data_IF_471274553419
#
_entry.id   IF_471274553419
#
_cell.length_a   1.000
_cell.length_b   1.000
_cell.length_c   1.000
_cell.angle_alpha   90.00
_cell.angle_beta   90.00
_cell.angle_gamma   90.00
#
_symmetry.space_group_name_H-M   'P 1'
#
loop_
_entity.id
_entity.type
_entity.pdbx_description
1 polymer ?
#
# COMPACT_ATOMS: atom_id res chain seq x y z
N UNK A 1 19.76 11.09 -7.84
CA UNK A 1 19.80 9.39 -8.20
C UNK A 1 19.63 9.39 -6.50
N UNK A 2 19.39 9.70 -5.20
CA UNK A 2 18.71 9.40 -3.99
C UNK A 2 17.28 9.76 -4.37
N UNK A 3 16.54 10.56 -4.25
CA UNK A 3 15.16 10.70 -5.09
C UNK A 3 14.32 9.56 -5.52
N UNK A 4 14.67 8.62 -6.50
CA UNK A 4 14.27 8.16 -7.79
C UNK A 4 14.30 6.55 -6.78
N UNK A 5 15.74 6.29 -6.12
CA UNK A 5 15.42 5.40 -5.63
C UNK A 5 14.57 5.32 -4.28
N UNK A 6 13.87 6.17 -3.34
CA UNK A 6 13.35 6.18 -2.39
C UNK A 6 12.32 6.02 -2.90
N UNK A 7 12.02 7.13 -4.28
CA UNK A 7 10.68 6.84 -4.86
C UNK A 7 9.99 5.22 -4.89
N UNK A 8 10.64 5.08 -5.85
CA UNK A 8 11.02 3.32 -6.40
C UNK A 8 10.67 2.49 -5.43
N UNK A 9 11.82 2.55 -4.14
CA UNK A 9 11.92 1.47 -3.35
C UNK A 9 10.32 1.53 -2.66
N UNK A 10 9.97 2.68 -2.09
CA UNK A 10 8.71 2.66 -1.05
C UNK A 10 7.76 2.26 -2.16
N UNK A 11 7.68 3.01 -3.40
CA UNK A 11 6.70 2.68 -4.45
C UNK A 11 6.41 0.86 -4.41
N UNK A 12 7.24 0.12 -4.65
CA UNK A 12 6.92 -1.00 -4.63
C UNK A 12 7.35 -1.89 -3.57
N UNK A 13 7.29 -1.46 -2.16
CA UNK A 13 7.14 -1.86 -1.27
C UNK A 13 5.28 -1.58 -0.85
N UNK A 14 4.95 -0.48 -0.78
CA UNK A 14 3.46 -0.55 -1.26
C UNK A 14 2.89 -1.36 -2.25
N UNK A 15 3.40 -0.96 -3.09
CA UNK A 15 2.55 -2.18 -4.36
C UNK A 15 2.64 -3.46 -4.27
N UNK A 16 3.43 -4.15 -3.48
CA UNK A 16 3.74 -5.79 -2.84
C UNK A 16 2.66 -5.50 -1.62
N UNK A 17 2.56 -4.59 -0.58
CA UNK A 17 1.51 -4.75 0.26
C UNK A 17 0.35 -4.63 -0.24
N UNK A 18 0.05 -4.24 -0.62
CA UNK A 18 -1.29 -3.58 -1.19
C UNK A 18 -1.81 -4.93 -1.83
N UNK A 19 -1.01 -5.94 -2.88
CA UNK A 19 -1.37 -6.89 -3.73
C UNK A 19 -1.73 -8.05 -2.71
N UNK A 20 -0.58 -8.40 -1.69
CA UNK A 20 -0.80 -9.41 -0.80
C UNK A 20 -2.02 -8.88 -0.06
N UNK A 21 -1.95 -7.90 0.57
CA UNK A 21 -3.92 -7.39 0.86
C UNK A 21 -4.82 -7.77 0.14
N UNK A 22 -4.52 -7.54 -0.81
CA UNK A 22 -6.11 -8.19 -1.76
C UNK A 22 -6.15 -9.11 -2.13
N UNK A 23 -5.23 -10.20 -2.21
CA UNK A 23 -5.04 -11.68 -2.41
C UNK A 23 -5.65 -12.14 -0.73
N UNK A 24 -5.03 -12.06 0.30
CA UNK A 24 -5.62 -12.51 1.26
C UNK A 24 -6.87 -11.59 1.70
N UNK A 25 -7.59 -10.80 1.51
CA UNK A 25 -8.87 -10.28 1.91
C UNK A 25 -10.01 -10.81 0.88
N UNK A 26 -9.68 -11.34 -0.50
CA UNK A 26 -10.16 -12.07 -1.51
C UNK A 26 -10.27 -13.30 -0.87
N UNK A 27 -9.37 -14.28 -0.70
CA UNK A 27 -9.30 -15.62 -0.32
C UNK A 27 -10.05 -16.05 1.28
N UNK A 28 -10.03 -14.80 2.28
CA UNK A 28 -10.75 -14.63 3.28
C UNK A 28 -12.26 -14.46 3.14
N UNK A 29 -12.53 -13.65 2.47
CA UNK A 29 -13.90 -14.06 1.92
C UNK A 29 -14.57 -14.67 1.69
N UNK A 30 -13.88 -15.61 0.62
CA UNK A 30 -14.26 -16.67 -0.19
C UNK A 30 -14.11 -17.32 0.87
N UNK A 31 -13.45 -18.34 1.62
CA UNK A 31 -13.18 -19.27 2.96
C UNK A 31 -14.29 -18.96 3.26
N UNK A 32 -14.29 -17.97 4.57
CA UNK A 32 -15.43 -17.97 5.56
C UNK A 32 -16.45 -17.42 5.17
N UNK A 33 -16.83 -16.85 4.36
CA UNK A 33 -18.01 -16.25 3.58
C UNK A 33 -18.28 -15.24 3.80
N UNK A 34 -19.79 -14.15 3.19
CA UNK A 34 -20.04 -13.32 3.74
C UNK A 34 -20.05 -13.02 4.88
N UNK A 35 -20.95 -13.70 5.88
CA UNK A 35 -21.69 -13.60 7.60
C UNK A 35 -20.14 -13.37 7.82
N UNK A 36 -19.14 -14.70 7.53
CA UNK A 36 -18.13 -14.29 8.60
C UNK A 36 -17.07 -14.07 8.47
N UNK A 37 -17.40 -13.30 7.37
CA UNK A 37 -16.16 -12.13 6.83
C UNK A 37 -15.82 -11.03 8.03
N UNK A 38 -14.12 -10.97 8.28
CA UNK A 38 -14.08 -9.83 8.88
C UNK A 38 -12.63 -9.48 8.57
N UNK A 39 -12.52 -7.80 8.33
CA UNK A 39 -11.23 -6.88 7.93
C UNK A 39 -10.30 -7.33 8.94
N UNK A 40 -9.27 -7.52 8.21
CA UNK A 40 -7.64 -7.47 8.89
C UNK A 40 -7.33 -6.47 8.21
N UNK A 41 -6.47 -5.80 8.97
CA UNK A 41 -5.23 -4.65 8.86
C UNK A 41 -3.82 -5.41 8.47
N UNK A 42 -3.56 -6.50 8.62
CA UNK A 42 -2.33 -7.49 8.53
C UNK A 42 -2.70 -8.99 8.25
N UNK A 43 -1.64 -9.51 7.57
CA UNK A 43 -2.13 -11.09 7.29
C UNK A 43 -0.97 -11.94 7.52
N UNK A 44 -1.00 -13.06 8.18
CA UNK A 44 -0.20 -14.17 8.61
C UNK A 44 0.59 -14.51 7.60
N UNK A 45 1.54 -15.23 7.58
CA UNK A 45 2.29 -16.24 6.46
C UNK A 45 2.08 -17.64 7.14
N UNK A 46 1.05 -18.28 5.92
CA UNK A 46 1.18 -19.81 6.38
C UNK A 46 2.33 -20.25 5.54
N UNK A 47 3.55 -20.25 6.72
CA UNK A 47 4.53 -21.52 6.29
C UNK A 47 4.24 -22.22 7.56
N UNK A 48 5.46 -23.31 7.60
CA UNK A 48 5.40 -24.82 8.54
C UNK A 48 6.26 -23.94 9.84
N UNK A 49 7.13 -22.64 9.38
CA UNK A 49 7.97 -22.24 10.47
C UNK A 49 7.25 -21.20 11.34
N UNK A 50 6.96 -21.46 12.74
CA UNK A 50 5.85 -20.46 13.54
C UNK A 50 7.07 -18.69 13.26
N UNK A 51 8.22 -18.99 12.89
CA UNK A 51 8.94 -17.49 13.36
C UNK A 51 8.56 -16.49 11.98
N UNK A 52 7.74 -17.01 10.85
CA UNK A 52 7.65 -16.40 9.69
C UNK A 52 6.00 -15.46 10.02
N UNK A 53 5.13 -16.21 10.81
CA UNK A 53 3.87 -16.31 11.05
C UNK A 53 3.53 -14.80 10.72
N UNK A 54 4.68 -13.62 11.80
CA UNK A 54 4.02 -12.46 11.89
C UNK A 54 5.74 -11.57 10.65
N UNK A 55 5.79 -12.06 9.53
CA UNK A 55 6.72 -11.49 8.65
C UNK A 55 6.41 -10.21 8.32
N UNK A 56 5.05 -10.07 7.68
CA UNK A 56 4.41 -8.65 7.13
C UNK A 56 4.89 -7.60 8.20
N UNK A 57 4.77 -7.68 9.87
CA UNK A 57 4.21 -6.87 10.79
C UNK A 57 6.03 -6.69 10.93
N UNK A 58 6.61 -7.73 11.32
CA UNK A 58 8.48 -7.23 11.49
C UNK A 58 9.05 -6.25 10.16
N UNK A 59 8.30 -6.84 9.20
CA UNK A 59 8.85 -6.26 7.72
C UNK A 59 8.61 -4.64 7.50
N UNK A 60 7.32 -4.30 8.23
CA UNK A 60 6.79 -2.84 7.88
C UNK A 60 7.76 -2.24 9.63
N UNK A 61 8.16 -2.94 10.46
CA UNK A 61 8.74 -2.39 11.57
C UNK A 61 10.18 -2.01 11.07
N UNK A 62 11.02 -3.18 10.60
CA UNK A 62 12.42 -2.52 10.17
C UNK A 62 12.38 -1.69 8.89
N UNK A 63 11.28 -1.70 7.85
CA UNK A 63 11.04 -0.64 7.09
C UNK A 63 11.07 0.19 7.60
N UNK A 64 10.34 0.68 8.60
CA UNK A 64 10.00 2.02 9.15
C UNK A 64 10.86 2.52 10.27
N UNK A 65 11.72 1.85 11.01
CA UNK A 65 12.87 2.07 11.77
C UNK A 65 14.26 2.62 10.53
N UNK A 66 14.45 1.83 9.67
CA UNK A 66 15.08 2.12 8.60
C UNK A 66 15.38 3.20 7.82
N UNK A 67 13.89 3.74 7.56
CA UNK A 67 13.75 4.95 7.27
C UNK A 67 13.41 5.92 7.50
N UNK A 68 13.37 6.13 9.21
CA UNK A 68 13.35 7.17 10.25
C UNK A 68 14.84 7.54 10.17
N UNK A 69 15.97 6.36 10.62
CA UNK A 69 16.97 6.63 10.48
C UNK A 69 17.99 7.16 9.54
N UNK A 70 17.57 6.78 8.30
CA UNK A 70 17.95 7.40 7.08
C UNK A 70 17.33 8.75 7.00
N UNK A 71 16.39 9.42 7.50
CA UNK A 71 15.63 10.57 6.81
C UNK A 71 16.51 11.62 8.39
N UNK A 72 16.83 11.02 9.74
CA UNK A 72 17.90 11.88 10.55
C UNK A 72 19.37 11.93 10.59
N UNK A 73 19.87 10.91 9.90
CA UNK A 73 21.45 10.64 10.10
C UNK A 73 21.46 11.25 8.54
N UNK A 74 22.38 11.99 8.65
CA UNK A 74 23.14 12.82 7.25
C UNK A 74 24.30 11.91 6.78
N UNK A 75 23.79 11.14 5.73
CA UNK A 75 25.07 10.42 5.03
C UNK A 75 25.64 10.90 4.25
N UNK A 76 27.20 10.45 4.31
CA UNK A 76 27.68 9.08 4.42
C UNK A 76 28.24 10.00 6.10
N UNK A 77 28.26 11.23 7.21
CA UNK A 77 29.22 12.12 7.52
C UNK A 77 28.25 11.50 9.21
N UNK A 78 27.40 10.85 9.52
CA UNK A 78 26.57 9.87 10.43
C UNK A 78 26.35 11.61 11.39
N UNK A 79 26.26 12.52 11.20
CA UNK A 79 26.12 13.61 11.72
C UNK A 79 24.23 13.89 12.23
N UNK A 80 23.71 14.08 12.95
CA UNK A 80 22.46 14.64 13.19
C UNK A 80 22.14 16.38 12.79
N UNK A 81 21.30 15.85 11.77
CA UNK A 81 21.77 16.79 10.95
C UNK A 81 19.63 17.49 10.71
N UNK A 82 19.59 18.54 11.75
CA UNK A 82 18.15 18.92 11.85
C UNK A 82 17.92 19.85 10.94
N UNK A 83 16.94 18.97 9.75
CA UNK A 83 16.10 19.31 8.62
C UNK A 83 15.13 19.71 8.47
N UNK A 84 13.96 19.83 8.86
CA UNK A 84 12.61 20.16 9.13
C UNK A 84 12.18 19.20 7.87
N UNK A 85 12.11 18.76 6.99
CA UNK A 85 11.89 18.20 5.64
C UNK A 85 11.75 16.27 6.03
N UNK A 86 13.02 16.01 6.33
CA UNK A 86 13.31 15.03 7.01
C UNK A 86 12.47 14.74 7.97
N UNK A 87 12.74 15.53 9.25
CA UNK A 87 11.70 15.49 10.50
C UNK A 87 10.18 15.21 9.93
N UNK A 88 9.65 15.81 9.13
CA UNK A 88 8.08 15.56 8.70
C UNK A 88 8.05 14.63 8.08
N UNK A 89 9.33 13.72 7.12
CA UNK A 89 8.82 12.39 6.65
C UNK A 89 9.09 11.36 7.58
N UNK A 90 10.27 11.45 8.80
CA UNK A 90 10.34 10.74 9.46
C UNK A 90 9.14 10.26 10.45
N UNK A 91 8.39 11.41 10.89
CA UNK A 91 6.87 11.15 11.55
C UNK A 91 5.99 10.24 10.70
N UNK A 92 5.74 10.22 9.09
CA UNK A 92 5.27 9.36 8.59
C UNK A 92 5.68 7.86 8.77
N UNK A 93 7.01 7.97 9.34
CA UNK A 93 7.30 5.71 9.23
C UNK A 93 7.23 5.89 11.09
N UNK A 94 6.79 7.02 11.86
CA UNK A 94 6.48 6.81 13.42
C UNK A 94 5.72 6.48 13.47
N UNK A 95 3.85 6.72 12.48
CA UNK A 95 2.58 6.25 13.13
C UNK A 95 2.54 4.87 12.03
N UNK A 96 3.93 4.12 11.31
CA UNK A 96 3.78 3.01 10.53
C UNK A 96 4.56 2.10 11.47
N UNK A 97 5.39 2.75 11.68
CA UNK A 97 6.06 1.41 13.33
C UNK A 97 4.75 1.38 14.28
N UNK A 98 4.21 2.60 14.79
CA UNK A 98 3.34 2.58 16.04
C UNK A 98 1.98 1.48 15.59
N UNK A 99 1.90 1.78 14.68
CA UNK A 99 0.83 0.45 13.82
C UNK A 99 1.54 -0.78 14.13
N UNK A 100 2.34 -1.19 13.69
CA UNK A 100 2.88 -2.34 13.02
C UNK A 100 3.25 -3.03 14.73
N UNK A 101 3.83 -2.63 15.36
CA UNK A 101 4.09 -2.59 16.54
C UNK A 101 3.31 -3.05 18.03
N UNK A 102 2.37 -1.73 17.48
CA UNK A 102 0.92 -2.56 18.65
C UNK A 102 0.15 -3.48 18.04
N UNK A 103 0.15 -3.60 16.45
CA UNK A 103 -0.40 -5.37 16.25
C UNK A 103 0.38 -6.15 16.83
N UNK A 104 2.01 -6.14 16.53
CA UNK A 104 2.36 -7.88 16.49
C UNK A 104 2.11 -7.45 18.18
N UNK A 105 2.21 -6.63 18.96
CA UNK A 105 2.33 -6.71 20.35
C UNK A 105 0.49 -7.50 20.85
N UNK A 106 -0.71 -7.29 20.06
CA UNK A 106 -1.63 -7.61 20.50
C UNK A 106 -1.30 -9.18 19.94
N UNK A 107 -1.08 -9.52 19.03
CA UNK A 107 -0.73 -10.87 18.87
C UNK A 107 0.02 -11.90 19.10
N UNK A 108 1.57 -11.19 19.71
CA UNK A 108 2.18 -12.13 20.81
C UNK A 108 1.50 -11.75 22.43
N UNK A 109 0.21 -11.18 22.46
CA UNK A 109 -0.76 -11.68 23.85
C UNK A 109 -1.75 -12.02 23.64
N UNK A 110 -2.06 -12.34 22.22
CA UNK A 110 -3.39 -12.93 22.04
C UNK A 110 -4.82 -12.48 22.78
N UNK A 111 -4.26 -10.94 22.06
CA UNK A 111 -5.35 -9.59 22.59
C UNK A 111 -6.13 -8.85 21.60
N UNK A 112 -5.52 -9.47 20.28
CA UNK A 112 -6.16 -9.17 18.79
C UNK A 112 -7.62 -8.90 18.95
N UNK A 113 -8.44 -9.77 18.90
CA UNK A 113 -10.24 -9.29 18.82
C UNK A 113 -10.41 -8.45 19.61
N UNK A 114 -9.76 -8.28 21.09
CA UNK A 114 -10.25 -7.29 22.21
C UNK A 114 -9.45 -6.03 21.41
N UNK A 115 -8.61 -5.48 20.73
CA UNK A 115 -8.45 -4.42 20.25
C UNK A 115 -7.87 -4.02 18.65
N UNK A 116 -9.06 -4.49 18.07
CA UNK A 116 -8.82 -5.02 16.56
C UNK A 116 -9.68 -3.29 16.17
N UNK A 117 -10.62 -2.99 16.74
CA UNK A 117 -10.60 -1.66 16.44
C UNK A 117 -9.71 -0.07 16.58
N UNK A 118 -9.06 -0.21 17.58
CA UNK A 118 -7.65 0.13 17.64
C UNK A 118 -6.30 0.12 16.67
N UNK A 119 -6.69 -1.31 16.65
CA UNK A 119 -5.63 -1.60 15.72
C UNK A 119 -6.09 -0.65 14.11
N UNK A 120 -7.41 -0.51 13.92
CA UNK A 120 -7.90 0.23 12.63
C UNK A 120 -7.65 1.50 12.97
N UNK A 121 -7.61 2.16 14.18
CA UNK A 121 -7.54 3.76 14.36
C UNK A 121 -6.14 3.91 14.10
N UNK A 122 -5.27 2.99 14.76
CA UNK A 122 -3.57 2.99 13.61
C UNK A 122 -3.90 2.65 12.68
N UNK A 123 -3.94 1.48 11.79
CA UNK A 123 -3.88 1.62 10.19
C UNK A 123 -4.24 3.47 9.95
N UNK A 124 -5.52 3.77 10.34
CA UNK A 124 -6.24 5.20 9.85
C UNK A 124 -5.14 5.95 9.97
N UNK A 125 -4.48 5.97 10.95
CA UNK A 125 -3.79 7.45 11.31
C UNK A 125 -2.18 7.56 10.50
N UNK A 126 -2.10 6.17 9.90
CA UNK A 126 -0.82 5.99 9.09
C UNK A 126 -1.29 6.90 7.88
N UNK A 127 -2.40 6.76 6.98
CA UNK A 127 -2.96 7.39 6.13
C UNK A 127 -2.82 9.00 6.44
N UNK A 128 -3.67 9.15 7.60
CA UNK A 128 -4.02 10.35 8.33
C UNK A 128 -2.91 11.59 7.95
N UNK A 129 -1.98 10.93 8.63
CA UNK A 129 -0.62 11.57 8.70
C UNK A 129 -0.20 11.86 7.64
N UNK A 130 0.18 10.45 6.65
CA UNK A 130 0.75 11.02 5.00
C UNK A 130 -0.05 12.22 4.45
N UNK A 131 -1.78 11.97 4.22
CA UNK A 131 -2.15 13.35 3.85
C UNK A 131 -2.13 14.40 4.39
N UNK A 132 -1.85 14.58 5.63
CA UNK A 132 -1.77 15.80 6.67
C UNK A 132 -0.48 16.21 6.19
N UNK A 133 0.99 15.55 5.77
CA UNK A 133 2.30 15.63 5.13
C UNK A 133 2.34 16.63 3.77
N UNK A 134 1.33 15.02 3.12
CA UNK A 134 1.03 15.71 1.78
C UNK A 134 0.80 16.79 0.88
N UNK A 135 -0.46 17.73 2.54
CA UNK A 135 -1.13 18.57 1.93
C UNK A 135 -0.08 19.80 2.19
N UNK A 136 -0.17 19.46 3.46
CA UNK A 136 0.78 20.92 4.05
C UNK A 136 2.59 21.10 3.07
N UNK A 137 2.96 19.94 3.04
CA UNK A 137 4.47 19.92 2.38
C UNK A 137 4.30 20.37 1.00
N UNK A 138 3.34 19.88 0.17
CA UNK A 138 3.14 20.17 -1.02
C UNK A 138 3.24 20.91 -1.66
N UNK A 139 2.81 22.00 -0.83
CA UNK A 139 2.86 23.92 -1.20
C UNK A 139 4.42 23.87 -1.68
N UNK A 140 5.54 23.10 -0.85
CA UNK A 140 6.55 23.43 -1.45
C UNK A 140 7.25 22.66 -2.76
N UNK A 141 6.10 22.46 -3.31
CA UNK A 141 6.21 21.20 -4.22
C UNK A 141 5.71 22.39 -5.78
N UNK A 142 6.15 23.07 -6.85
CA UNK A 142 5.92 23.86 -7.62
C UNK A 142 5.69 22.81 -8.82
N UNK A 143 5.19 23.83 -10.00
CA UNK A 143 4.86 22.97 -11.32
C UNK A 143 4.72 21.65 -11.05
N UNK A 144 5.04 20.81 -12.21
CA UNK A 144 4.62 19.50 -12.59
C UNK A 144 4.96 18.40 -11.42
N UNK A 145 5.79 18.54 -10.27
CA UNK A 145 5.92 17.58 -9.12
C UNK A 145 4.56 18.29 -8.01
N UNK A 146 4.43 19.27 -8.01
CA UNK A 146 3.24 19.28 -7.46
C UNK A 146 1.78 18.97 -8.32
N UNK A 147 1.71 19.05 -9.11
CA UNK A 147 0.29 18.34 -9.49
C UNK A 147 1.11 16.81 -9.58
N UNK A 148 1.85 16.18 -9.58
CA UNK A 148 2.01 14.62 -8.85
C UNK A 148 1.65 14.54 -7.91
N UNK A 149 1.87 15.30 -6.62
CA UNK A 149 1.79 15.38 -5.28
C UNK A 149 0.27 15.53 -4.96
N UNK A 150 -0.04 16.40 -5.72
CA UNK A 150 -1.70 16.34 -5.81
C UNK A 150 -2.45 15.10 -6.01
N UNK A 151 -1.86 14.36 -6.83
CA UNK A 151 -3.43 13.37 -7.46
C UNK A 151 -2.55 12.38 -6.70
N UNK A 152 -1.39 12.22 -5.90
CA UNK A 152 -1.25 11.29 -4.69
C UNK A 152 -2.15 11.46 -3.73
N UNK A 153 -2.37 12.91 -3.39
CA UNK A 153 -2.88 13.38 -1.95
C UNK A 153 -4.63 12.63 -2.24
N UNK A 154 -5.26 12.37 -3.41
CA UNK A 154 -6.48 12.08 -3.79
C UNK A 154 -6.08 10.23 -3.67
N UNK A 155 -5.35 10.03 -3.96
CA UNK A 155 -4.98 8.09 -3.34
C UNK A 155 -5.29 8.03 -2.21
N UNK A 156 -4.37 8.88 -1.50
CA UNK A 156 -4.13 8.27 0.24
C UNK A 156 -5.69 8.81 1.22
N UNK A 157 -6.38 10.12 0.19
CA UNK A 157 -7.80 10.07 0.88
C UNK A 157 -8.56 9.10 0.71
N UNK A 158 -8.54 8.16 -0.23
CA UNK A 158 -9.65 6.79 -0.77
C UNK A 158 -8.75 5.94 0.21
N UNK A 159 -7.62 5.82 0.41
CA UNK A 159 -7.29 5.18 1.63
C UNK A 159 -7.68 5.03 2.78
N UNK A 160 -7.66 6.90 3.70
CA UNK A 160 -7.94 6.84 4.46
C UNK A 160 -9.08 6.34 4.84
N UNK A 161 -10.16 7.13 3.68
CA UNK A 161 -12.06 6.52 4.01
C UNK A 161 -11.91 5.49 3.81
N UNK A 162 -11.58 4.48 3.25
CA UNK A 162 -11.85 3.38 3.34
C UNK A 162 -10.61 2.32 4.23
N UNK A 163 -10.15 2.99 5.49
CA UNK A 163 -9.41 2.32 6.17
C UNK A 163 -10.41 2.25 7.73
N UNK A 164 -10.82 3.63 7.38
CA UNK A 164 -12.11 4.51 8.83
C UNK A 164 -13.30 3.86 8.28
N UNK A 165 -13.74 3.29 6.71
CA UNK A 165 -14.79 2.65 6.95
C UNK A 165 -14.69 1.07 7.05
N UNK A 166 -13.19 0.49 7.32
CA UNK A 166 -13.25 -0.95 7.04
C UNK A 166 -13.08 -1.08 8.93
N UNK A 167 -12.32 0.12 9.44
CA UNK A 167 -12.32 -0.01 11.02
C UNK A 167 -13.91 0.22 11.78
N UNK A 168 -15.06 1.05 11.39
CA UNK A 168 -16.42 1.38 11.79
C UNK A 168 -17.07 -0.38 11.17
N UNK A 169 -16.98 -0.35 9.90
CA UNK A 169 -17.64 -1.72 9.39
C UNK A 169 -16.74 -2.40 8.88
N UNK A 170 -15.88 -4.04 10.27
CA UNK A 170 -15.30 -4.74 10.21
C UNK A 170 -15.76 -5.90 9.33
N UNK A 171 -17.20 -6.32 9.02
CA UNK A 171 -17.51 -6.76 7.87
C UNK A 171 -17.77 -6.38 6.55
N UNK A 172 -17.12 -5.38 6.36
CA UNK A 172 -17.46 -5.19 4.80
C UNK A 172 -16.43 -5.24 3.83
N UNK A 173 -16.59 -6.27 3.26
CA UNK A 173 -15.81 -6.91 2.11
C UNK A 173 -15.40 -5.71 1.42
N UNK A 174 -16.21 -4.75 0.58
CA UNK A 174 -15.73 -3.53 0.12
C UNK A 174 -14.72 -2.85 0.49
N UNK A 175 -14.95 -1.90 1.45
CA UNK A 175 -13.90 -1.36 2.48
C UNK A 175 -12.77 -1.98 2.55
N UNK A 176 -12.54 -3.13 2.95
CA UNK A 176 -11.23 -3.88 2.42
C UNK A 176 -10.62 -3.80 1.50
N UNK A 177 -11.14 -3.95 0.84
CA UNK A 177 -10.96 -4.22 -1.26
C UNK A 177 -9.92 -3.24 -1.41
N UNK A 178 -10.79 -2.15 -1.10
CA UNK A 178 -10.83 -0.59 -1.94
C UNK A 178 -9.68 -0.04 -1.45
N UNK A 179 -9.48 -0.56 0.07
CA UNK A 179 -8.33 0.07 1.19
C UNK A 179 -6.81 -0.76 0.33
N UNK A 180 -7.03 -2.03 0.04
CA UNK A 180 -5.65 -2.75 -0.61
C UNK A 180 -5.54 -2.41 -2.54
N UNK A 181 -6.45 -1.79 -2.90
CA UNK A 181 -6.61 -1.53 -4.29
C UNK A 181 -6.18 -0.01 -3.99
N UNK A 182 -6.38 0.74 -3.04
CA UNK A 182 -5.51 2.23 -3.37
C UNK A 182 -4.14 1.99 -2.49
N UNK A 183 -3.56 0.88 -1.64
CA UNK A 183 -2.32 0.59 -1.19
C UNK A 183 -1.40 0.56 -2.51
N UNK A 184 -2.16 -0.44 -3.50
CA UNK A 184 -1.54 -1.11 -4.62
C UNK A 184 -1.38 0.30 -5.62
N UNK A 185 -2.09 1.14 -5.89
CA UNK A 185 -2.47 2.58 -6.66
C UNK A 185 -1.34 3.55 -6.48
N UNK A 186 -1.40 3.71 -4.27
CA UNK A 186 -0.66 4.73 -4.11
C UNK A 186 1.23 3.87 -4.53
N UNK A 187 1.60 2.63 -4.34
CA UNK A 187 2.67 2.27 -4.85
C UNK A 187 2.92 2.31 -6.62
N UNK A 188 2.27 1.97 -7.16
CA UNK A 188 2.80 2.26 -8.45
C UNK A 188 2.26 3.78 -8.79
N UNK A 189 1.86 4.57 -8.21
CA UNK A 189 1.77 6.02 -8.45
C UNK A 189 3.54 6.08 -7.88
N UNK A 190 3.72 6.33 -7.05
CA UNK A 190 4.82 6.88 -6.01
C UNK A 190 6.05 6.11 -7.50
N UNK A 191 5.65 4.80 -7.83
CA UNK A 191 7.42 4.58 -8.89
C UNK A 191 6.99 5.30 -10.49
N UNK A 192 5.48 5.60 -10.88
CA UNK A 192 5.41 6.31 -11.49
C UNK A 192 5.94 7.90 -11.79
N UNK A 193 5.72 8.60 -10.54
CA UNK A 193 6.79 9.44 -10.13
C UNK A 193 7.98 9.53 -9.99
N UNK A 194 8.49 8.12 -9.14
CA UNK A 194 9.75 8.40 -9.73
C UNK A 194 10.55 8.27 -11.07
N UNK A 195 9.97 7.36 -11.53
CA UNK A 195 10.17 7.74 -13.32
C UNK A 195 9.93 8.76 -14.02
N UNK A 196 9.46 9.62 -13.66
CA UNK A 196 8.45 10.82 -15.15
C UNK A 196 9.66 12.39 -14.08
N UNK A 197 9.77 12.09 -12.97
CA UNK A 197 10.29 12.88 -12.44
C UNK A 197 12.02 13.33 -11.82
N UNK A 198 12.51 12.04 -12.25
CA UNK A 198 13.71 11.56 -11.82
C UNK A 198 14.62 11.17 -13.29
N UNK A 199 14.41 10.53 -14.18
CA UNK A 199 14.52 9.95 -15.40
C UNK A 199 14.74 10.95 -16.39
N UNK A 200 15.45 11.56 -16.65
CA UNK A 200 15.27 12.65 -18.23
C UNK A 200 14.85 11.83 -19.27
N UNK A 201 14.85 10.63 -19.52
CA UNK A 201 14.38 9.92 -20.86
C UNK A 201 12.82 9.88 -20.60
N UNK A 202 12.14 10.46 -19.47
CA UNK A 202 10.82 10.30 -18.99
C UNK A 202 9.81 11.36 -18.89
N UNK A 203 11.27 12.41 -18.72
CA UNK A 203 10.49 13.95 -18.90
C UNK A 203 10.06 14.56 -19.97
N UNK A 204 8.73 14.62 -19.67
CA UNK A 204 8.00 15.50 -20.52
C UNK A 204 8.62 16.57 -22.08
N UNK A 205 8.13 16.01 -22.91
CA UNK A 205 8.60 17.00 -24.06
C UNK A 205 8.58 18.75 -24.13
N UNK A 206 9.39 19.31 -24.08
CA UNK A 206 9.16 21.05 -23.46
C UNK A 206 9.76 20.83 -22.34
N UNK A 207 9.64 20.13 -21.25
CA UNK A 207 10.47 20.24 -19.55
C UNK A 207 11.82 19.36 -19.91
N UNK A 208 12.01 20.30 -18.67
CA UNK A 208 13.44 19.81 -18.26
C UNK A 208 13.55 19.67 -16.74
N UNK A 209 14.61 18.42 -16.60
CA UNK A 209 15.07 18.14 -15.08
C UNK A 209 15.48 19.26 -14.55
N UNK A 210 15.39 19.33 -13.14
CA UNK A 210 16.22 20.55 -12.63
C UNK A 210 16.88 19.51 -11.06
N UNK A 211 18.21 20.34 -11.55
CA UNK A 211 19.59 18.68 -10.34
C UNK A 211 19.50 20.28 -9.47
N UNK A 212 19.09 19.88 -8.19
CA UNK A 212 19.50 20.52 -6.87
C UNK A 212 21.20 21.14 -6.78
N UNK A 213 20.92 22.39 -7.37
CA UNK A 213 22.16 23.59 -6.49
C UNK A 213 23.06 23.66 -5.50
N UNK A 214 24.21 23.21 -4.90
CA UNK A 214 24.18 23.29 -3.52
C UNK A 214 24.09 24.83 -3.27
N UNK A 215 23.84 25.88 -3.88
CA UNK A 215 23.22 27.65 -3.42
C UNK A 215 22.34 28.00 -4.14
N UNK A 216 20.93 28.32 -4.04
CA UNK A 216 20.23 28.92 -3.89
C UNK A 216 18.86 29.15 -3.52
N UNK A 217 18.22 30.05 -2.85
CA UNK A 217 17.08 29.80 -2.32
C UNK A 217 16.01 29.64 -3.11
N UNK A 218 16.16 29.36 -4.36
CA UNK A 218 15.06 29.18 -5.47
C UNK A 218 14.08 27.72 -5.38
N UNK A 219 13.00 27.84 -4.89
CA UNK A 219 11.61 26.83 -5.15
C UNK A 219 11.40 26.60 -6.47
N UNK A 220 12.59 25.81 -7.00
CA UNK A 220 12.58 25.07 -7.98
C UNK A 220 12.23 23.55 -8.10
N UNK A 221 10.64 23.12 -8.94
CA UNK A 221 10.64 22.10 -8.28
C UNK A 221 11.57 20.95 -9.69
N UNK A 222 10.87 19.76 -9.44
CA UNK A 222 12.54 18.85 -10.22
C UNK A 222 12.11 18.57 -11.28
N UNK A 223 11.05 19.34 -12.09
CA UNK A 223 10.68 19.24 -13.28
C UNK A 223 10.08 20.91 -14.13
N UNK A 224 10.93 21.32 -14.68
CA UNK A 224 10.31 22.94 -15.10
C UNK A 224 9.70 22.68 -16.76
N UNK A 225 8.61 23.31 -17.16
CA UNK A 225 8.43 23.35 -18.53
C UNK A 225 8.80 24.80 -19.18
N UNK A 226 8.89 24.53 -20.29
CA UNK A 226 9.70 25.81 -21.07
C UNK A 226 8.33 26.84 -21.82
N UNK A 227 7.50 26.24 -21.72
CA UNK A 227 5.75 27.11 -22.15
C UNK A 227 4.90 26.51 -21.53
N UNK A 228 3.60 27.58 -21.16
CA UNK A 228 2.40 27.23 -20.51
C UNK A 228 1.90 25.93 -21.13
N UNK A 229 2.01 25.66 -22.87
CA UNK A 229 1.64 24.89 -23.15
C UNK A 229 2.25 23.37 -23.08
N UNK A 230 3.61 23.12 -22.95
CA UNK A 230 4.19 22.04 -22.57
C UNK A 230 3.71 21.94 -20.70
N UNK A 231 4.16 22.87 -19.78
CA UNK A 231 3.19 22.70 -18.53
C UNK A 231 1.83 21.89 -18.73
N UNK A 232 1.02 22.41 -19.58
CA UNK A 232 -0.21 21.90 -19.88
C UNK A 232 -0.39 20.84 -20.07
N UNK A 233 0.21 20.24 -20.92
CA UNK A 233 0.41 18.67 -21.83
C UNK A 233 1.03 17.63 -20.97
N UNK A 234 2.39 18.33 -19.94
CA UNK A 234 2.47 17.44 -19.01
C UNK A 234 1.80 17.26 -17.73
N UNK A 235 0.88 18.07 -17.42
CA UNK A 235 0.08 18.13 -16.26
C UNK A 235 -1.43 16.78 -17.21
N UNK A 236 -1.77 17.20 -18.36
CA UNK A 236 -2.59 16.07 -19.02
C UNK A 236 -1.85 14.75 -19.31
N UNK A 237 -0.52 14.50 -19.89
CA UNK A 237 -0.46 13.19 -19.48
C UNK A 237 -0.29 12.44 -17.62
N UNK A 238 0.18 13.60 -16.80
CA UNK A 238 0.06 12.96 -15.39
C UNK A 238 -1.04 12.71 -14.88
N UNK A 239 -2.42 13.31 -15.55
CA UNK A 239 -3.81 12.88 -15.39
C UNK A 239 -4.50 11.38 -16.06
N UNK A 240 -3.70 11.43 -17.32
CA UNK A 240 -3.88 10.28 -18.08
C UNK A 240 -3.30 8.97 -17.53
N UNK A 241 -2.07 9.14 -17.15
CA UNK A 241 -1.41 8.13 -16.44
C UNK A 241 -1.51 7.71 -15.08
N UNK A 242 -2.64 8.43 -14.48
CA UNK A 242 -2.93 8.32 -13.03
C UNK A 242 -4.58 7.43 -13.41
N UNK A 243 -5.46 7.86 -14.60
CA UNK A 243 -6.28 7.07 -15.23
C UNK A 243 -6.05 5.36 -15.45
N UNK A 244 -4.77 5.34 -16.08
CA UNK A 244 -4.69 4.51 -16.73
C UNK A 244 -4.10 3.24 -15.61
N UNK A 245 -3.39 3.61 -14.69
CA UNK A 245 -2.87 3.05 -13.69
C UNK A 245 -4.02 2.29 -13.14
N UNK A 246 -4.74 3.46 -12.50
CA UNK A 246 -5.93 2.96 -11.98
C UNK A 246 -6.61 1.54 -12.97
N UNK A 247 -6.80 1.71 -13.92
CA UNK A 247 -7.85 0.94 -14.62
C UNK A 247 -6.86 -0.22 -15.03
N UNK A 248 -5.50 -0.23 -15.14
CA UNK A 248 -4.91 -1.46 -15.27
C UNK A 248 -4.84 -2.72 -13.80
N UNK A 249 -4.73 -1.64 -12.62
CA UNK A 249 -5.01 -2.19 -11.54
C UNK A 249 -6.35 -3.07 -11.02
N UNK A 250 -7.20 -2.56 -11.49
CA UNK A 250 -8.68 -2.44 -11.33
C UNK A 250 -8.70 -3.75 -12.16
N UNK A 251 -7.96 -4.07 -13.50
CA UNK A 251 -8.23 -4.88 -14.37
C UNK A 251 -7.88 -6.40 -13.44
N UNK A 252 -6.37 -6.22 -13.38
CA UNK A 252 -5.49 -7.29 -12.69
C UNK A 252 -5.99 -7.58 -11.56
N UNK A 253 -6.71 -7.05 -10.66
CA UNK A 253 -7.46 -7.23 -9.31
C UNK A 253 -8.79 -8.08 -9.84
N UNK A 254 -9.27 -7.84 -10.47
CA UNK A 254 -10.51 -8.27 -11.61
C UNK A 254 -10.31 -9.96 -11.66
N UNK A 255 -8.83 -9.61 -12.48
CA UNK A 255 -8.74 -11.20 -12.56
C UNK A 255 -8.29 -12.17 -11.66
N UNK A 256 -7.54 -11.74 -10.91
CA UNK A 256 -7.51 -12.07 -9.53
C UNK A 256 -8.55 -12.60 -8.54
N UNK A 257 -9.21 -11.72 -8.97
CA UNK A 257 -10.77 -12.16 -8.13
C UNK A 257 -11.70 -13.56 -8.47
N UNK A 258 -11.61 -13.63 -10.55
CA UNK A 258 -12.24 -14.45 -10.93
C UNK A 258 -11.18 -15.85 -10.89
N UNK A 259 -9.94 -15.90 -10.68
CA UNK A 259 -8.72 -16.95 -10.57
C UNK A 259 -8.95 -17.33 -9.15
N UNK A 260 -8.96 -17.10 -8.31
CA UNK A 260 -9.06 -17.61 -6.98
C UNK A 260 -11.02 -17.86 -6.31
N UNK A 261 -11.79 -17.19 -7.03
CA UNK A 261 -13.48 -17.94 -7.20
C UNK A 261 -13.07 -19.39 -7.65
N UNK A 262 -12.77 -19.10 -8.96
CA UNK A 262 -12.37 -20.78 -9.98
C UNK A 262 -11.70 -21.93 -8.95
N UNK A 263 -10.76 -21.58 -8.16
CA UNK A 263 -9.54 -22.29 -7.54
C UNK A 263 -10.58 -22.82 -6.20
N UNK A 264 -11.03 -21.90 -5.75
CA UNK A 264 -12.28 -22.60 -4.66
C UNK A 264 -13.07 -23.44 -4.79
N UNK A 265 -14.17 -22.98 -6.02
CA UNK A 265 -15.33 -23.68 -6.66
C UNK A 265 -14.53 -25.04 -7.02
N UNK A 266 -13.10 -25.07 -7.75
CA UNK A 266 -13.22 -26.58 -7.97
C UNK A 266 -12.64 -27.10 -6.50
N UNK A 267 -11.79 -27.01 -5.61
CA UNK A 267 -11.72 -27.56 -4.31
C UNK A 267 -12.67 -28.03 -3.71
N UNK A 268 -13.89 -26.92 -3.63
CA UNK A 268 -15.29 -27.68 -2.77
C UNK A 268 -15.99 -28.59 -3.39
N UNK A 269 -15.99 -28.44 -5.05
CA UNK A 269 -16.34 -29.69 -5.60
C UNK A 269 -15.85 -30.79 -5.09
N UNK A 270 -14.41 -30.86 -5.43
CA UNK A 270 -13.89 -32.65 -5.11
C UNK A 270 -14.01 -33.07 -3.76
N UNK A 271 -14.14 -31.80 -2.98
CA UNK A 271 -14.14 -32.23 -1.21
C UNK A 271 -15.81 -33.00 -1.00
N UNK A 272 -16.72 -32.59 -2.06
CA UNK A 272 -18.10 -32.50 -2.21
C UNK A 272 -17.96 -34.25 -2.26
N UNK A 273 -17.07 -34.29 -4.16
CA UNK A 273 -17.22 -35.64 -4.15
C UNK A 273 -16.53 -36.95 -3.48
N UNK A 274 -15.11 -36.70 -2.80
CA UNK A 274 -14.42 -37.87 -2.57
C UNK A 274 -15.68 -37.89 -0.88
N UNK A 275 -16.50 -37.14 -0.25
CA UNK A 275 -17.17 -36.99 1.25
C UNK A 275 -18.41 -38.27 0.63
N UNK A 276 -19.10 -38.00 -0.97
CA UNK A 276 -20.30 -38.87 -1.35
C UNK A 276 -19.64 -40.27 -1.32
N UNK A 277 -18.14 -40.34 -2.15
CA UNK A 277 -17.74 -41.36 -2.52
C UNK A 277 -16.94 -41.97 -1.06
N UNK A 278 -16.56 -41.54 -0.31
CA UNK A 278 -16.67 -42.56 1.29
C UNK A 278 -17.76 -42.81 1.85
N UNK A 279 -19.09 -42.37 2.01
CA UNK A 279 -19.70 -42.39 2.90
C UNK A 279 -21.11 -43.76 1.43
N UNK A 280 -20.61 -43.40 0.45
CA UNK A 280 -21.40 -44.48 -0.29
C UNK A 280 -20.43 -46.33 -0.04
N UNK A 281 -19.15 -46.29 0.05
CA UNK A 281 -18.16 -46.84 0.75
C UNK A 281 -18.62 -47.66 1.86
N UNK A 282 -18.88 -46.86 2.82
CA UNK A 282 -19.32 -47.01 4.25
C UNK A 282 -20.70 -47.59 4.39
N UNK A 283 -21.68 -46.98 3.31
CA UNK A 283 -23.17 -47.69 3.33
C UNK A 283 -22.98 -49.49 2.64
N UNK A 284 -22.02 -49.94 1.50
CA UNK A 284 -21.80 -51.01 1.36
C UNK A 284 -21.44 -51.79 2.37
N UNK A 285 -20.27 -51.67 2.76
CA UNK A 285 -19.98 -52.19 3.89
C UNK A 285 -20.86 -52.88 5.19
N UNK A 286 -21.47 -51.88 5.37
CA UNK A 286 -22.54 -52.12 6.46
C UNK A 286 -23.96 -53.01 5.76
N UNK A 287 -24.30 -53.23 4.72
CA UNK A 287 -25.01 -54.18 3.98
C UNK A 287 -24.07 -55.37 4.15
N UNK A 288 -22.68 -55.75 3.99
CA UNK A 288 -22.83 -57.34 3.77
C UNK A 288 -22.70 -57.85 5.40
N UNK A 289 -22.72 -56.97 6.52
CA UNK A 289 -22.89 -57.82 7.89
C UNK A 289 -24.20 -58.21 7.70
#
# INVERSE_FOLDING_TARGET
MGLFVTHTVQGSALALLGLWHAINTIRSYLVKGPANFCVRFWYQFNTPHARLKHLELVSILLFSFLAIFGQILDFPHFHYAFKLDNFEHATMFIHLALFAGFSLSTELTDSLDLFSGFVGILASSVFSQELFLLHFHSTDHVGLEGHYHWLLQLIVLVSLVAALAATIFPNNFNAALVLSISIIFQGCWFINMGFMLWIPAFVPEGCVMNFPKASGHDIIGAVTCGSKEADFRARGLANLQFSWILAAILICVGIICLKLVRKCTITTNRLKYERVQSKGADSALANEV
#
